data_IF_452523362002
#
_entry.id   IF_452523362002
#
_cell.length_a   1.000
_cell.length_b   1.000
_cell.length_c   1.000
_cell.angle_alpha   90.00
_cell.angle_beta   90.00
_cell.angle_gamma   90.00
#
_symmetry.space_group_name_H-M   'P 1'
#
loop_
_entity.id
_entity.type
_entity.pdbx_description
1 polymer ?
#
# COMPACT_ATOMS: atom_id res chain seq x y z
N UNK A 1 -10.40 -4.13 -36.44
CA UNK A 1 -9.41 -2.65 -36.09
C UNK A 1 -9.92 -2.05 -34.50
N UNK A 2 -8.91 -2.20 -33.60
CA UNK A 2 -9.53 -2.15 -32.03
C UNK A 2 -9.23 -1.01 -31.83
N UNK A 3 -10.46 0.74 -31.53
CA UNK A 3 -10.24 1.09 -30.79
C UNK A 3 -8.95 1.80 -30.25
N UNK A 4 -8.12 2.74 -30.41
CA UNK A 4 -6.89 2.87 -29.55
C UNK A 4 -7.59 3.27 -28.46
N UNK A 5 -6.97 2.66 -26.90
CA UNK A 5 -7.39 2.84 -25.86
C UNK A 5 -7.08 4.36 -25.69
N UNK A 6 -7.69 5.29 -25.46
CA UNK A 6 -7.92 6.82 -24.99
C UNK A 6 -7.76 6.50 -23.83
N UNK A 7 -6.28 7.17 -23.02
CA UNK A 7 -6.24 7.37 -21.50
C UNK A 7 -6.57 8.26 -21.40
N UNK A 8 -7.61 8.79 -20.10
CA UNK A 8 -7.72 10.39 -20.02
C UNK A 8 -6.84 10.92 -19.27
N UNK A 9 -6.52 11.96 -19.44
CA UNK A 9 -5.29 13.31 -19.28
C UNK A 9 -5.99 13.49 -17.81
N UNK A 10 -4.88 13.47 -16.98
CA UNK A 10 -4.93 13.64 -15.59
C UNK A 10 -4.15 14.81 -15.45
N UNK A 11 -4.72 16.31 -14.61
CA UNK A 11 -3.67 17.06 -15.01
C UNK A 11 -3.25 17.41 -13.34
N UNK A 12 -1.91 17.92 -13.43
CA UNK A 12 -1.66 18.29 -12.04
C UNK A 12 -2.82 19.31 -10.98
N UNK A 13 -3.80 19.50 -11.55
CA UNK A 13 -4.66 20.44 -10.69
C UNK A 13 -5.93 19.61 -10.40
N UNK A 14 -5.43 18.43 -10.88
CA UNK A 14 -6.86 17.04 -10.42
C UNK A 14 -6.09 15.99 -9.72
N UNK A 15 -4.97 16.33 -9.09
CA UNK A 15 -4.20 15.61 -8.42
C UNK A 15 -4.94 15.80 -7.01
N UNK A 16 -5.54 14.35 -6.49
CA UNK A 16 -6.50 14.44 -5.03
C UNK A 16 -5.60 13.49 -4.13
N UNK A 17 -4.86 12.58 -4.69
CA UNK A 17 -4.13 11.50 -3.63
C UNK A 17 -2.72 11.35 -4.07
N UNK A 18 -1.59 12.00 -2.98
CA UNK A 18 -0.56 11.48 -3.22
C UNK A 18 -0.28 9.98 -2.16
N UNK A 19 0.49 8.83 -3.80
CA UNK A 19 1.22 8.11 -3.52
C UNK A 19 2.66 8.19 -2.57
N UNK A 20 3.20 8.04 -1.71
CA UNK A 20 4.38 8.36 -1.42
C UNK A 20 5.10 7.32 -0.92
N UNK A 21 6.42 7.21 -1.42
CA UNK A 21 7.50 5.85 -1.17
C UNK A 21 8.50 6.66 -0.18
N UNK A 22 8.19 7.57 0.78
CA UNK A 22 9.06 8.38 1.67
C UNK A 22 10.40 7.88 2.09
N UNK A 23 10.89 5.86 1.48
CA UNK A 23 12.00 5.60 2.06
C UNK A 23 11.91 4.32 1.25
N UNK A 24 13.58 4.26 0.67
CA UNK A 24 13.36 2.74 -0.05
C UNK A 24 14.28 1.64 1.08
N UNK A 25 14.35 1.97 2.06
CA UNK A 25 15.02 1.23 3.15
C UNK A 25 13.93 0.34 3.89
N UNK A 26 14.39 -1.26 3.80
CA UNK A 26 13.81 -2.03 4.31
C UNK A 26 14.54 -3.12 5.34
N UNK A 27 13.72 -3.89 6.35
CA UNK A 27 14.52 -4.56 6.85
C UNK A 27 14.06 -6.19 6.25
N UNK A 28 12.99 -5.75 5.74
CA UNK A 28 12.15 -7.61 5.11
C UNK A 28 12.55 -7.92 3.99
N UNK A 29 13.01 -8.94 3.68
CA UNK A 29 13.33 -9.43 2.41
C UNK A 29 11.84 -10.91 2.36
N UNK A 30 10.86 -10.05 1.98
CA UNK A 30 9.66 -10.31 1.32
C UNK A 30 9.84 -11.06 -0.39
N UNK A 31 9.83 -12.17 -0.50
CA UNK A 31 10.63 -12.84 -2.08
C UNK A 31 9.97 -12.35 -2.94
N UNK A 32 8.62 -12.04 -3.38
CA UNK A 32 7.93 -11.45 -4.06
C UNK A 32 7.89 -9.63 -3.97
N UNK A 33 8.59 -9.14 -3.38
CA UNK A 33 9.10 -7.61 -3.28
C UNK A 33 9.29 -6.78 -4.36
N UNK A 34 9.05 -5.68 -4.89
CA UNK A 34 9.93 -5.36 -6.32
C UNK A 34 11.61 -5.58 -5.47
N UNK A 35 11.55 -4.68 -4.17
CA UNK A 35 12.99 -5.14 -3.66
C UNK A 35 13.80 -6.15 -3.92
N UNK A 36 13.12 -7.44 -3.11
CA UNK A 36 14.10 -8.38 -4.17
C UNK A 36 14.30 -9.35 -5.25
N UNK A 37 13.16 -8.30 -6.36
CA UNK A 37 12.65 -8.88 -7.63
C UNK A 37 13.59 -8.34 -9.11
N UNK A 38 13.35 -6.83 -8.52
CA UNK A 38 14.01 -5.83 -9.43
C UNK A 38 15.53 -5.93 -9.81
N UNK A 39 15.88 -6.57 -10.90
CA UNK A 39 17.53 -6.50 -10.68
C UNK A 39 18.20 -5.37 -10.82
N UNK A 40 17.95 -4.27 -11.28
CA UNK A 40 17.99 -2.73 -11.26
C UNK A 40 18.14 -2.11 -10.27
N UNK A 41 17.48 -2.49 -8.96
CA UNK A 41 17.39 -2.09 -8.10
C UNK A 41 18.62 -2.22 -7.00
N UNK A 42 18.91 -1.20 -6.00
CA UNK A 42 20.19 -1.07 -5.33
C UNK A 42 19.99 -1.39 -4.23
N UNK A 43 20.08 -2.91 -3.43
CA UNK A 43 20.06 -3.00 -2.00
C UNK A 43 20.62 -2.28 -1.12
N UNK A 44 21.65 -1.48 -1.79
CA UNK A 44 22.81 -0.31 -0.68
C UNK A 44 22.32 0.90 -0.71
N UNK A 45 21.48 1.18 -1.28
CA UNK A 45 20.48 2.56 -1.29
C UNK A 45 19.55 2.91 0.34
N UNK A 46 19.83 3.81 0.13
CA UNK A 46 19.54 4.37 1.50
C UNK A 46 18.47 5.91 1.65
N UNK A 47 17.55 5.70 0.25
CA UNK A 47 17.23 7.37 0.16
C UNK A 47 16.24 7.44 1.37
N UNK A 48 15.78 8.40 1.91
CA UNK A 48 14.66 8.94 2.65
C UNK A 48 14.43 10.35 2.72
N UNK A 49 13.39 10.59 2.16
CA UNK A 49 12.85 11.75 2.18
C UNK A 49 12.35 12.93 3.74
N UNK A 50 12.48 13.72 3.13
CA UNK A 50 12.17 15.17 4.31
C UNK A 50 11.58 15.81 3.63
N UNK A 51 10.36 16.78 4.98
CA UNK A 51 9.68 17.88 4.86
C UNK A 51 10.25 18.74 3.69
N UNK A 52 11.82 18.60 3.86
CA UNK A 52 12.43 20.40 2.65
C UNK A 52 12.33 19.86 1.94
N UNK A 53 12.68 18.58 1.46
CA UNK A 53 12.76 17.91 -0.12
C UNK A 53 11.31 17.84 -0.71
N UNK A 54 9.67 17.20 0.34
CA UNK A 54 8.93 17.41 -0.22
C UNK A 54 8.03 18.95 -0.86
N UNK A 55 8.43 19.59 0.26
CA UNK A 55 8.24 21.01 0.18
C UNK A 55 8.67 21.69 -1.35
N UNK A 56 9.99 21.35 -1.97
CA UNK A 56 10.63 21.53 -3.24
C UNK A 56 9.89 21.09 -4.05
N UNK A 57 9.23 19.66 -4.08
CA UNK A 57 8.66 19.40 -5.16
C UNK A 57 7.33 19.47 -5.27
N UNK A 58 6.73 19.56 -4.32
CA UNK A 58 4.91 19.79 -3.94
C UNK A 58 4.76 21.23 -3.51
N UNK A 59 4.37 22.15 -4.79
CA UNK A 59 3.84 23.54 -4.59
C UNK A 59 2.86 23.41 -3.72
N UNK A 60 2.58 24.70 -2.78
CA UNK A 60 1.73 24.49 -1.13
C UNK A 60 0.34 24.16 -2.15
N UNK A 61 -0.17 24.82 -3.11
CA UNK A 61 -1.76 24.70 -3.70
C UNK A 61 -1.93 23.06 -4.11
N UNK A 62 -0.95 22.47 -4.67
CA UNK A 62 -1.28 21.00 -4.55
C UNK A 62 -1.43 20.43 -3.50
N UNK A 63 -0.55 20.24 -2.68
CA UNK A 63 -1.11 19.85 -1.14
C UNK A 63 -2.62 20.54 -0.35
N UNK A 64 -2.63 21.23 -0.81
CA UNK A 64 -3.99 21.95 -0.10
C UNK A 64 -5.11 21.23 -1.01
N UNK A 65 -4.66 21.33 -1.60
CA UNK A 65 -6.04 20.38 -2.95
C UNK A 65 -6.01 18.74 -2.84
N UNK A 66 -4.97 18.27 -1.78
CA UNK A 66 -5.53 16.86 -1.64
C UNK A 66 -6.18 16.31 -0.83
N UNK A 67 -7.05 15.33 -1.00
CA UNK A 67 -7.97 14.91 -0.25
C UNK A 67 -6.86 13.95 0.22
N UNK A 68 -6.28 12.84 0.15
CA UNK A 68 -5.44 11.89 0.19
C UNK A 68 -3.81 12.17 0.67
N UNK A 69 -2.89 11.87 1.58
CA UNK A 69 -1.61 11.10 1.47
C UNK A 69 -1.52 9.84 1.98
N UNK A 70 -1.13 8.92 1.62
CA UNK A 70 -0.35 7.62 2.19
C UNK A 70 1.03 6.70 1.38
N UNK A 71 1.60 6.56 2.80
CA UNK A 71 2.73 6.26 2.32
C UNK A 71 2.90 4.73 2.35
N UNK A 72 2.99 4.30 1.42
CA UNK A 72 3.40 2.76 0.61
C UNK A 72 4.35 2.54 0.22
N UNK A 73 5.89 1.92 0.02
CA UNK A 73 7.18 1.95 -0.47
C UNK A 73 6.80 0.80 -1.77
N UNK A 74 7.34 0.46 -2.64
CA UNK A 74 7.62 -0.46 -3.62
C UNK A 74 8.65 -1.58 -3.19
N UNK A 75 9.98 -0.36 -2.36
CA UNK A 75 11.21 -0.92 -2.06
C UNK A 75 11.19 -1.13 -0.83
N UNK A 76 11.33 0.51 -0.14
CA UNK A 76 10.73 0.18 1.31
C UNK A 76 9.75 0.41 2.30
N UNK A 77 9.93 0.35 3.21
CA UNK A 77 9.10 0.94 4.44
C UNK A 77 9.26 1.72 5.10
N UNK A 78 7.38 2.56 5.18
CA UNK A 78 7.71 3.99 5.88
C UNK A 78 8.23 4.12 6.97
N UNK A 79 8.01 3.03 7.96
CA UNK A 79 8.74 2.92 9.15
C UNK A 79 10.06 2.97 9.65
N UNK A 80 10.81 2.68 8.23
CA UNK A 80 12.43 3.12 7.91
C UNK A 80 12.79 4.72 7.97
N UNK A 81 12.08 5.29 7.61
CA UNK A 81 11.88 6.70 8.01
C UNK A 81 12.28 7.22 9.08
N UNK A 82 13.37 7.81 9.40
CA UNK A 82 13.07 8.75 10.86
C UNK A 82 12.11 10.14 10.82
N UNK A 83 12.53 10.40 9.63
CA UNK A 83 11.62 11.68 9.42
C UNK A 83 10.28 11.36 9.44
N UNK A 84 9.45 10.27 9.42
CA UNK A 84 7.88 9.90 8.97
C UNK A 84 7.34 10.53 9.72
N UNK A 85 6.89 10.84 11.24
CA UNK A 85 6.20 11.26 11.67
C UNK A 85 6.22 12.82 11.49
N UNK A 86 7.44 13.47 11.47
CA UNK A 86 7.71 15.02 10.67
C UNK A 86 7.00 15.42 9.25
N UNK A 87 7.01 14.53 8.74
CA UNK A 87 6.38 14.43 7.22
C UNK A 87 4.87 14.53 7.67
N UNK A 88 4.65 13.78 8.04
CA UNK A 88 2.82 13.71 8.33
C UNK A 88 2.41 14.86 8.98
N UNK A 89 2.96 15.30 9.96
CA UNK A 89 3.10 16.76 10.93
C UNK A 89 2.85 17.90 9.72
N UNK A 90 3.69 17.50 9.11
CA UNK A 90 4.42 18.75 7.54
C UNK A 90 2.76 19.30 6.44
N UNK A 91 2.49 17.23 5.97
CA UNK A 91 0.97 17.55 5.27
C UNK A 91 0.10 18.19 6.01
N UNK A 92 -0.15 17.85 7.72
CA UNK A 92 -1.61 18.16 8.16
C UNK A 92 -1.62 19.82 8.68
N UNK A 93 -0.01 20.65 8.79
CA UNK A 93 0.18 22.19 9.15
C UNK A 93 -0.43 22.33 7.34
N UNK A 94 -0.33 21.69 6.57
CA UNK A 94 -0.90 22.41 5.01
C UNK A 94 -2.25 22.38 4.78
N UNK A 95 -2.80 21.34 4.97
CA UNK A 95 -3.97 20.53 4.67
C UNK A 95 -4.64 20.32 5.92
N UNK A 96 -5.39 20.78 7.00
CA UNK A 96 -5.67 20.25 8.36
C UNK A 96 -7.02 19.00 7.70
N UNK A 97 -7.83 19.18 6.82
CA UNK A 97 -8.80 17.70 6.81
C UNK A 97 -8.44 17.05 5.77
N UNK A 98 -6.83 16.56 5.17
CA UNK A 98 -6.30 15.46 4.67
C UNK A 98 -6.13 14.17 5.17
N UNK A 99 -7.18 12.95 4.97
CA UNK A 99 -6.45 11.68 5.17
C UNK A 99 -5.25 11.79 4.60
N UNK A 100 -4.58 11.09 6.16
CA UNK A 100 -3.29 10.97 6.11
C UNK A 100 -3.38 8.86 6.27
N UNK A 101 -2.32 8.10 5.60
CA UNK A 101 -2.24 7.13 5.58
C UNK A 101 -0.91 6.10 5.28
N UNK A 102 -0.87 4.80 6.01
CA UNK A 102 0.20 4.08 6.35
C UNK A 102 0.11 2.35 5.44
N UNK A 103 0.84 1.83 4.58
CA UNK A 103 0.99 0.75 4.59
C UNK A 103 2.25 0.44 4.91
N UNK A 104 2.19 -0.82 5.71
CA UNK A 104 3.49 -1.18 6.77
C UNK A 104 3.98 -2.53 6.61
N UNK A 105 5.21 -3.12 7.19
CA UNK A 105 4.99 -4.55 7.83
C UNK A 105 5.24 -4.46 9.11
N UNK A 106 5.17 -3.34 9.79
CA UNK A 106 4.97 -3.06 11.22
C UNK A 106 6.23 -3.77 12.08
N UNK A 107 7.00 -4.35 11.67
CA UNK A 107 8.56 -5.01 12.08
C UNK A 107 9.59 -3.55 12.58
N UNK A 108 9.10 -2.61 12.12
CA UNK A 108 9.81 -1.29 12.93
C UNK A 108 9.74 -0.07 13.76
N UNK A 109 10.75 0.37 14.35
CA UNK A 109 10.27 1.36 15.38
C UNK A 109 10.17 0.52 16.32
N UNK A 110 9.91 1.46 17.63
CA UNK A 110 9.53 1.09 18.95
C UNK A 110 8.06 1.42 19.45
N UNK A 111 7.23 0.63 20.39
CA UNK A 111 5.89 0.76 20.98
C UNK A 111 5.49 2.46 20.82
N UNK A 112 6.56 3.53 21.53
CA UNK A 112 6.53 4.85 21.60
C UNK A 112 6.15 5.31 20.62
N UNK A 113 6.67 5.27 19.51
CA UNK A 113 7.01 5.65 18.25
C UNK A 113 5.70 5.33 17.72
N UNK A 114 4.94 4.45 17.75
CA UNK A 114 3.39 3.79 17.47
C UNK A 114 2.53 4.53 18.01
N UNK A 115 2.39 4.65 19.31
CA UNK A 115 1.79 5.44 19.71
C UNK A 115 1.63 6.90 19.50
N UNK A 116 3.06 7.51 19.06
CA UNK A 116 3.19 8.88 18.79
C UNK A 116 2.30 8.74 17.28
N UNK A 117 2.42 8.03 16.42
CA UNK A 117 1.93 7.95 14.94
C UNK A 117 0.43 8.23 15.37
N UNK A 118 0.14 7.30 16.16
CA UNK A 118 -1.91 7.15 16.45
C UNK A 118 -2.19 8.88 17.04
N UNK A 119 -1.32 9.71 17.41
CA UNK A 119 -1.79 10.86 17.88
C UNK A 119 -1.89 11.93 16.76
N UNK A 120 -1.00 11.51 15.77
CA UNK A 120 -0.88 12.52 14.46
C UNK A 120 -1.91 11.80 13.53
N UNK A 121 -2.03 10.46 13.47
CA UNK A 121 -3.08 10.12 12.11
C UNK A 121 -4.48 9.77 13.40
N UNK A 122 -4.88 10.87 13.32
CA UNK A 122 -6.14 11.24 14.80
C UNK A 122 -7.41 11.52 14.26
N UNK A 123 -7.61 11.54 12.72
CA UNK A 123 -8.77 12.14 11.99
C UNK A 123 -9.32 10.45 11.86
N UNK A 124 -11.07 10.88 11.85
CA UNK A 124 -11.48 9.78 11.34
C UNK A 124 -11.59 8.38 10.18
N UNK A 125 -11.04 9.36 9.22
CA UNK A 125 -10.29 8.67 7.96
C UNK A 125 -8.80 8.29 7.90
N UNK A 126 -8.41 8.65 8.98
CA UNK A 126 -6.96 8.01 9.10
C UNK A 126 -6.82 6.77 9.13
N UNK A 127 -5.39 5.90 8.95
CA UNK A 127 -5.40 4.81 8.86
C UNK A 127 -3.71 4.04 8.70
N UNK A 128 -3.74 2.93 9.62
CA UNK A 128 -2.56 2.31 8.90
C UNK A 128 -2.86 0.72 8.80
N UNK A 129 -2.30 0.68 7.91
CA UNK A 129 -2.23 -0.91 7.01
C UNK A 129 -1.03 -1.58 7.25
N UNK A 130 -1.33 -2.62 8.50
CA UNK A 130 -0.47 -3.55 9.27
C UNK A 130 -0.06 -5.03 7.65
N UNK A 131 0.88 -5.12 7.36
CA UNK A 131 0.71 -6.05 6.19
C UNK A 131 1.45 -7.44 6.81
N UNK A 132 0.52 -8.22 7.47
CA UNK A 132 0.82 -9.28 8.22
C UNK A 132 0.41 -10.74 8.05
N UNK A 133 1.37 -11.51 7.51
CA UNK A 133 0.92 -12.64 5.94
C UNK A 133 0.81 -13.98 7.05
N UNK A 134 -0.25 -13.83 8.00
CA UNK A 134 -0.33 -15.37 9.07
C UNK A 134 -0.28 -15.14 10.18
N UNK A 135 -0.13 -16.16 11.04
CA UNK A 135 0.26 -16.14 12.57
C UNK A 135 1.66 -16.45 12.79
N UNK A 136 1.90 -16.32 14.15
CA UNK A 136 3.71 -16.52 14.25
C UNK A 136 4.27 -17.27 13.67
N UNK A 137 3.48 -18.76 13.44
CA UNK A 137 4.59 -19.93 12.61
C UNK A 137 4.66 -19.99 11.21
N UNK A 138 3.73 -18.86 10.66
CA UNK A 138 3.46 -18.72 9.27
C UNK A 138 4.38 -17.20 8.81
N UNK A 139 3.86 -16.19 9.20
CA UNK A 139 4.02 -14.80 8.81
C UNK A 139 5.48 -14.90 8.65
N UNK A 140 6.42 -15.66 8.83
CA UNK A 140 7.82 -15.08 8.50
C UNK A 140 8.19 -16.19 7.62
N UNK A 141 7.45 -17.04 6.45
CA UNK A 141 7.98 -17.59 5.56
C UNK A 141 7.71 -16.92 4.50
N UNK A 142 6.96 -15.90 4.55
CA UNK A 142 7.02 -14.26 3.41
C UNK A 142 7.94 -12.97 4.19
N UNK A 143 7.37 -12.50 5.34
CA UNK A 143 7.89 -11.69 5.89
C UNK A 143 9.19 -11.65 6.39
N UNK A 144 10.25 -12.60 5.70
CA UNK A 144 11.60 -12.71 6.06
C UNK A 144 11.99 -11.50 6.90
N UNK A 145 12.39 -11.87 8.08
CA UNK A 145 13.39 -10.75 8.54
C UNK A 145 12.61 -9.89 9.52
N UNK A 146 11.07 -10.32 9.48
CA UNK A 146 10.37 -9.32 10.14
C UNK A 146 9.82 -10.37 11.67
N UNK A 147 10.16 -9.77 12.38
CA UNK A 147 9.49 -10.45 13.88
C UNK A 147 8.15 -10.42 14.46
N UNK A 148 7.52 -11.69 14.88
CA UNK A 148 5.64 -11.74 14.02
C UNK A 148 5.62 -10.78 15.96
N UNK A 149 5.92 -11.02 16.96
CA UNK A 149 5.85 -10.62 18.52
C UNK A 149 6.19 -8.92 18.47
N UNK A 150 7.01 -8.41 17.83
CA UNK A 150 7.24 -7.04 17.35
C UNK A 150 5.93 -6.32 16.51
N UNK A 151 5.68 -7.14 15.59
CA UNK A 151 4.08 -6.21 14.85
C UNK A 151 2.98 -6.20 15.70
N UNK A 152 2.82 -7.45 16.46
CA UNK A 152 1.57 -7.08 17.39
C UNK A 152 2.30 -6.49 18.52
N UNK A 153 2.80 -6.08 19.17
CA UNK A 153 3.30 -5.04 19.78
C UNK A 153 3.33 -3.63 19.71
N UNK A 154 3.38 -3.57 18.13
CA UNK A 154 3.82 -2.25 17.60
C UNK A 154 2.31 -1.55 16.73
N UNK A 155 1.27 -2.90 16.32
CA UNK A 155 -0.05 -2.32 15.88
C UNK A 155 -0.68 -2.72 17.82
N UNK A 156 -0.56 -2.94 18.47
CA UNK A 156 -1.22 -2.66 19.64
C UNK A 156 -0.79 -1.57 20.45
N UNK A 157 0.16 -1.07 20.37
CA UNK A 157 0.74 0.26 20.96
C UNK A 157 0.36 1.53 19.80
N UNK A 158 -0.09 1.53 19.03
CA UNK A 158 -0.75 2.32 17.64
C UNK A 158 -2.72 2.11 17.61
N UNK A 159 -3.09 1.11 18.17
CA UNK A 159 -4.27 0.94 18.73
C UNK A 159 -4.52 1.85 19.89
N UNK A 160 -4.02 1.29 20.78
CA UNK A 160 -4.10 1.65 22.35
C UNK A 160 -3.88 3.30 22.20
N UNK A 161 -3.01 3.79 21.17
CA UNK A 161 -3.00 5.21 20.85
C UNK A 161 -4.30 5.81 20.53
N UNK A 162 -5.35 5.08 20.18
CA UNK A 162 -6.46 5.80 19.13
C UNK A 162 -6.47 5.57 17.43
N UNK A 163 -5.20 4.82 17.46
CA UNK A 163 -5.13 5.09 15.89
C UNK A 163 -6.18 4.00 15.19
N UNK A 164 -6.18 3.89 13.75
CA UNK A 164 -7.28 2.88 12.96
C UNK A 164 -6.34 1.79 12.18
N UNK A 165 -6.34 1.17 13.07
CA UNK A 165 -5.16 -0.03 12.29
C UNK A 165 -6.35 -1.06 11.28
N UNK A 166 -5.72 -1.09 9.80
CA UNK A 166 -6.46 -2.89 9.11
C UNK A 166 -5.46 -3.59 9.22
N UNK A 167 -5.78 -4.80 8.67
CA UNK A 167 -4.88 -5.83 8.69
C UNK A 167 -5.06 -6.34 7.24
N UNK A 168 -3.94 -5.85 6.94
CA UNK A 168 -3.90 -7.30 5.76
C UNK A 168 -2.67 -8.12 4.81
N UNK A 169 -3.35 -9.23 4.69
CA UNK A 169 -2.95 -10.39 4.60
C UNK A 169 -2.86 -10.86 3.11
N UNK A 170 -1.59 -11.22 2.77
CA UNK A 170 -1.08 -11.90 1.56
C UNK A 170 -1.28 -13.00 1.18
N UNK A 171 -2.64 -14.18 0.91
CA UNK A 171 -3.17 -15.54 1.18
C UNK A 171 -2.04 -16.25 0.13
N UNK A 172 -1.17 -17.18 0.88
CA UNK A 172 -0.61 -18.29 -0.38
C UNK A 172 -0.90 -19.29 0.37
N UNK A 173 -0.51 -20.62 -0.32
CA UNK A 173 -0.84 -22.16 0.23
C UNK A 173 -0.43 -22.45 2.12
N UNK A 174 0.82 -21.73 2.29
CA UNK A 174 1.54 -22.05 3.13
C UNK A 174 0.52 -21.46 4.47
N UNK A 175 -0.21 -20.80 4.12
CA UNK A 175 -1.12 -19.75 5.24
C UNK A 175 -2.49 -19.45 4.84
N UNK A 176 -3.01 -20.25 3.88
CA UNK A 176 -4.83 -20.13 3.68
C UNK A 176 -5.41 -20.33 4.72
N UNK A 177 -4.80 -21.73 5.40
CA UNK A 177 -5.69 -22.00 6.27
C UNK A 177 -5.77 -21.37 7.55
N UNK A 178 -5.01 -20.32 7.73
CA UNK A 178 -5.00 -19.14 9.00
C UNK A 178 -6.20 -18.16 8.44
N UNK A 179 -6.22 -17.65 7.20
CA UNK A 179 -7.36 -16.94 7.17
C UNK A 179 -8.12 -16.15 8.52
N UNK A 180 -9.17 -17.51 8.79
CA UNK A 180 -10.50 -17.53 9.71
C UNK A 180 -9.84 -16.98 11.06
N UNK A 181 -8.91 -17.96 11.44
CA UNK A 181 -7.76 -17.18 13.00
C UNK A 181 -7.21 -15.98 12.87
N UNK A 182 -6.71 -15.64 11.73
CA UNK A 182 -5.82 -14.11 11.75
C UNK A 182 -6.85 -12.86 11.88
N UNK A 183 -8.29 -13.31 11.10
CA UNK A 183 -9.34 -12.58 11.30
C UNK A 183 -9.99 -12.51 12.54
N UNK A 184 -10.09 -13.69 13.35
CA UNK A 184 -10.59 -13.40 15.00
C UNK A 184 -9.25 -12.50 15.69
N UNK A 185 -8.14 -13.16 15.77
CA UNK A 185 -7.33 -12.38 16.44
C UNK A 185 -7.19 -10.57 15.72
N UNK A 186 -7.06 -10.57 14.66
CA UNK A 186 -7.38 -8.94 14.39
C UNK A 186 -9.08 -8.42 15.24
N UNK A 187 -10.00 -9.03 14.92
CA UNK A 187 -10.95 -8.40 16.06
C UNK A 187 -10.41 -8.14 17.64
N UNK A 188 -9.49 -9.11 17.75
CA UNK A 188 -9.63 -9.67 19.37
C UNK A 188 -8.26 -8.45 20.03
N UNK A 189 -7.98 -7.86 18.97
CA UNK A 189 -7.00 -7.14 19.30
C UNK A 189 -7.40 -5.40 18.81
N UNK A 190 -8.39 -5.67 18.38
CA UNK A 190 -9.12 -4.00 17.74
C UNK A 190 -8.68 -3.65 16.27
N UNK A 191 -8.33 -4.41 15.72
CA UNK A 191 -8.17 -4.05 14.02
C UNK A 191 -9.71 -3.60 13.90
N UNK A 192 -9.80 -2.28 13.14
CA UNK A 192 -11.17 -2.00 11.74
C UNK A 192 -11.40 -2.68 10.70
N UNK A 193 -10.37 -3.01 10.28
CA UNK A 193 -10.40 -3.80 9.11
C UNK A 193 -9.62 -5.02 9.10
N UNK A 194 -10.16 -6.05 8.50
CA UNK A 194 -9.42 -7.20 8.18
C UNK A 194 -9.29 -7.80 6.18
N UNK A 195 -8.80 -7.74 5.60
CA UNK A 195 -8.36 -7.73 3.99
C UNK A 195 -7.64 -8.88 4.16
N UNK A 196 -7.91 -10.52 3.32
CA UNK A 196 -7.38 -11.41 2.52
C UNK A 196 -7.39 -11.02 1.01
N UNK A 197 -6.16 -11.16 0.97
CA UNK A 197 -5.81 -11.15 -0.54
C UNK A 197 -4.93 -12.02 -1.58
N UNK A 198 -5.06 -12.51 -2.84
CA UNK A 198 -3.95 -13.38 -3.33
C UNK A 198 -2.96 -12.13 -4.30
N UNK A 199 -1.75 -12.10 -3.90
CA UNK A 199 -0.89 -11.72 -4.61
C UNK A 199 -1.17 -11.92 -6.42
N UNK A 200 -0.98 -10.70 -7.08
CA UNK A 200 -0.67 -10.60 -8.28
C UNK A 200 0.82 -10.30 -8.69
N UNK A 201 1.55 -10.11 -7.87
CA UNK A 201 2.90 -10.58 -8.16
C UNK A 201 3.47 -12.12 -8.69
N UNK A 202 4.77 -11.97 -9.71
CA UNK A 202 5.16 -13.48 -9.53
C UNK A 202 5.27 -14.10 -8.15
N UNK A 203 5.24 -15.74 -8.45
CA UNK A 203 6.10 -16.30 -7.03
C UNK A 203 7.29 -16.60 -7.50
N UNK A 204 8.26 -16.73 -6.24
CA UNK A 204 9.60 -16.58 -6.30
C UNK A 204 9.47 -17.58 -4.99
N UNK A 205 10.46 -18.43 -5.15
CA UNK A 205 11.18 -19.20 -4.29
C UNK A 205 10.25 -20.51 -4.10
N UNK A 206 9.65 -20.70 -2.64
CA UNK A 206 8.66 -21.65 -1.99
C UNK A 206 7.00 -20.93 -2.39
N UNK A 207 6.85 -20.04 -2.98
CA UNK A 207 5.33 -19.50 -2.87
C UNK A 207 4.47 -20.15 -3.83
N UNK A 208 3.32 -20.40 -3.20
CA UNK A 208 2.36 -21.74 -4.39
C UNK A 208 1.10 -20.30 -3.82
N UNK A 209 0.85 -20.44 -5.01
CA UNK A 209 -0.99 -19.70 -5.31
C UNK A 209 -1.96 -20.83 -4.13
N UNK A 210 -2.79 -20.19 -3.47
CA UNK A 210 -3.48 -21.11 -2.65
C UNK A 210 -4.56 -22.06 -3.23
N UNK A 211 -4.71 -23.39 -2.24
CA UNK A 211 -5.56 -24.43 -3.46
C UNK A 211 -6.74 -23.95 -3.84
N UNK A 212 -7.62 -22.78 -2.85
CA UNK A 212 -8.65 -22.75 -3.37
C UNK A 212 -8.37 -21.74 -4.34
N UNK A 213 -7.78 -20.80 -4.87
CA UNK A 213 -8.00 -20.18 -5.94
C UNK A 213 -7.18 -20.80 -7.16
N UNK A 214 -8.43 -20.03 -8.63
CA UNK A 214 -7.82 -20.00 -9.37
C UNK A 214 -7.88 -18.86 -10.22
N UNK A 215 -6.29 -18.73 -10.64
CA UNK A 215 -5.75 -17.79 -11.19
C UNK A 215 -6.68 -17.93 -12.68
N UNK A 216 -7.65 -16.59 -12.61
CA UNK A 216 -8.56 -15.70 -14.23
C UNK A 216 -7.01 -15.85 -15.01
N UNK A 217 -7.64 -16.64 -16.47
CA UNK A 217 -6.81 -16.19 -17.32
C UNK A 217 -7.11 -14.95 -17.98
N UNK A 218 -6.65 -13.69 -17.77
CA UNK A 218 -6.93 -12.31 -18.47
C UNK A 218 -6.57 -12.57 -19.96
N UNK A 219 -7.83 -12.04 -20.91
CA UNK A 219 -7.48 -11.28 -22.17
C UNK A 219 -8.37 -9.49 -21.81
N UNK A 220 -7.00 -8.74 -21.87
CA UNK A 220 -7.55 -7.36 -21.42
C UNK A 220 -8.33 -6.57 -22.27
N UNK A 221 -9.37 -6.50 -22.45
CA UNK A 221 -10.03 -5.74 -23.08
C UNK A 221 -10.21 -4.31 -23.37
N UNK A 222 -10.00 -3.84 -21.96
CA UNK A 222 -9.93 -2.34 -21.73
C UNK A 222 -8.68 -1.93 -20.43
N UNK A 223 -8.26 -0.95 -20.45
CA UNK A 223 -7.27 -0.45 -18.69
C UNK A 223 -8.80 0.14 -18.10
N UNK A 224 -8.51 -0.39 -16.62
CA UNK A 224 -9.10 0.76 -15.69
C UNK A 224 -7.93 1.49 -14.52
N UNK A 225 -7.59 2.35 -15.06
CA UNK A 225 -6.46 2.70 -14.50
C UNK A 225 -7.04 3.52 -13.31
N UNK A 226 -6.21 2.00 -12.16
CA UNK A 226 -6.09 2.68 -10.80
C UNK A 226 -6.06 4.05 -10.43
N UNK A 227 -4.93 4.56 -11.30
CA UNK A 227 -4.56 5.95 -10.65
C UNK A 227 -5.29 7.07 -11.07
N UNK A 228 -6.20 7.22 -12.76
CA UNK A 228 -6.83 8.27 -13.11
C UNK A 228 -7.87 8.39 -12.05
N UNK A 229 -8.80 6.61 -11.80
CA UNK A 229 -9.93 7.24 -11.12
C UNK A 229 -9.58 7.74 -9.81
N UNK A 230 -8.65 7.46 -8.73
CA UNK A 230 -8.11 7.60 -8.01
C UNK A 230 -7.72 9.15 -8.09
N UNK A 231 -7.39 9.82 -9.13
CA UNK A 231 -6.86 10.88 -8.99
C UNK A 231 -5.20 11.04 -8.57
N UNK A 232 -4.45 10.05 -8.58
CA UNK A 232 -3.43 9.59 -7.88
C UNK A 232 -2.20 9.62 -8.64
N UNK A 233 -1.41 10.25 -7.84
CA UNK A 233 0.05 10.00 -8.59
C UNK A 233 1.15 9.75 -7.16
N UNK A 234 2.63 9.03 -7.78
CA UNK A 234 3.32 8.40 -6.82
C UNK A 234 4.50 9.31 -6.90
N UNK A 235 5.62 8.93 -5.56
CA UNK A 235 6.75 9.88 -5.79
C UNK A 235 7.14 9.14 -4.95
N UNK A 236 8.28 8.59 -5.26
CA UNK A 236 9.57 7.59 -4.67
C UNK A 236 10.43 7.90 -3.96
N UNK A 237 11.41 7.06 -3.10
CA UNK A 237 12.18 7.74 -2.04
C UNK A 237 13.12 9.02 -2.69
N UNK A 238 13.73 8.70 -3.84
CA UNK A 238 14.46 9.52 -4.19
C UNK A 238 14.03 10.98 -5.00
N UNK A 239 12.71 11.37 -4.23
CA UNK A 239 11.50 12.04 -4.85
C UNK A 239 11.35 12.45 -6.62
N UNK A 240 11.45 11.09 -7.24
CA UNK A 240 11.08 11.27 -8.75
C UNK A 240 9.53 10.85 -8.59
N UNK A 241 9.05 11.79 -9.59
CA UNK A 241 7.47 11.09 -9.53
C UNK A 241 6.99 10.41 -10.93
N UNK A 242 6.17 9.64 -10.78
CA UNK A 242 5.55 8.42 -11.51
C UNK A 242 4.45 8.51 -11.59
N UNK A 243 3.06 8.66 -12.88
CA UNK A 243 1.70 8.12 -12.76
C UNK A 243 1.25 7.44 -11.60
N UNK A 244 1.84 5.93 -11.75
CA UNK A 244 1.41 5.07 -10.40
C UNK A 244 2.73 4.37 -9.53
N UNK A 245 2.53 4.12 -8.76
CA UNK A 245 2.96 2.54 -7.99
C UNK A 245 3.82 1.75 -8.65
N UNK A 246 2.64 1.37 -9.93
CA UNK A 246 3.60 0.28 -10.37
C UNK A 246 4.55 0.48 -11.93
N UNK A 247 4.45 1.09 -12.33
CA UNK A 247 5.46 1.99 -13.35
C UNK A 247 6.36 2.95 -12.28
N UNK A 248 6.50 2.90 -11.63
CA UNK A 248 7.51 3.49 -10.53
C UNK A 248 8.29 2.70 -10.15
N UNK A 249 7.48 1.28 -10.10
CA UNK A 249 8.16 -0.03 -9.52
C UNK A 249 8.65 -0.92 -11.11
N UNK A 250 8.85 -0.34 -11.92
CA UNK A 250 9.68 -1.05 -12.94
C UNK A 250 11.00 0.43 -13.22
N UNK A 251 10.61 1.42 -12.45
CA UNK A 251 11.24 2.22 -12.84
C UNK A 251 10.99 2.76 -14.53
N UNK A 252 10.11 3.07 -14.21
CA UNK A 252 9.38 3.82 -15.67
C UNK A 252 8.08 5.12 -15.49
N UNK A 253 8.97 6.14 -16.60
CA UNK A 253 7.77 7.14 -16.54
C UNK A 253 7.82 8.35 -15.56
N UNK A 254 9.17 8.24 -15.05
CA UNK A 254 9.34 9.23 -14.31
C UNK A 254 9.80 10.54 -14.18
N UNK A 255 9.43 11.49 -13.69
CA UNK A 255 9.41 13.35 -13.87
C UNK A 255 9.88 13.39 -12.78
N UNK A 256 10.68 14.68 -12.93
CA UNK A 256 11.17 15.61 -11.91
C UNK A 256 10.48 16.74 -11.23
N UNK A 257 9.26 17.36 -12.14
CA UNK A 257 8.34 18.29 -11.87
C UNK A 257 6.88 17.73 -11.81
N UNK A 258 5.85 17.83 -10.84
CA UNK A 258 4.32 17.32 -10.42
C UNK A 258 3.86 17.81 -12.22
N UNK A 259 3.84 19.11 -12.49
CA UNK A 259 3.69 20.05 -14.21
C UNK A 259 3.90 18.46 -15.29
N UNK A 260 4.79 17.95 -15.21
CA UNK A 260 4.94 16.83 -15.88
C UNK A 260 4.76 15.73 -16.11
N UNK A 261 3.83 15.05 -15.10
CA UNK A 261 2.75 14.35 -15.12
C UNK A 261 2.00 14.03 -16.26
N UNK A 262 1.41 15.22 -16.77
CA UNK A 262 0.22 15.68 -17.59
C UNK A 262 0.81 14.64 -19.09
N UNK A 263 2.21 15.09 -19.37
CA UNK A 263 3.10 14.42 -20.78
C UNK A 263 3.20 12.75 -20.58
N UNK A 264 3.37 12.65 -19.50
CA UNK A 264 3.42 11.45 -19.57
C UNK A 264 2.55 10.29 -19.50
N UNK A 265 1.26 10.40 -19.24
CA UNK A 265 -0.23 9.91 -19.24
C UNK A 265 -1.03 9.88 -20.58
N UNK A 266 -0.48 11.14 -21.39
CA UNK A 266 -0.71 11.16 -22.70
C UNK A 266 -0.18 10.44 -23.73
N UNK A 267 -0.11 9.22 -23.44
CA UNK A 267 0.73 8.37 -24.65
C UNK A 267 -0.45 7.39 -25.35
N UNK A 268 -0.14 7.47 -26.54
CA UNK A 268 -1.38 6.84 -27.83
C UNK A 268 -1.27 5.18 -27.67
N UNK A 269 -0.35 4.51 -26.77
CA UNK A 269 -0.66 3.33 -26.87
C UNK A 269 0.09 3.09 -25.39
N UNK A 270 -1.12 2.05 -24.68
CA UNK A 270 -0.32 1.63 -23.19
C UNK A 270 0.46 0.94 -23.12
N UNK A 271 1.06 1.51 -22.03
CA UNK A 271 2.54 0.63 -21.67
C UNK A 271 2.15 -0.56 -21.28
N UNK A 272 2.83 -1.59 -21.83
CA UNK A 272 2.45 -3.43 -21.14
C UNK A 272 2.58 -3.41 -19.35
N UNK A 273 3.13 -2.09 -18.55
CA UNK A 273 2.94 -2.82 -17.05
C UNK A 273 1.31 -2.13 -17.06
N UNK A 274 0.55 -0.93 -18.17
CA UNK A 274 -0.86 -0.67 -17.51
C UNK A 274 -1.56 -2.27 -17.74
N UNK A 275 -1.72 -2.74 -18.94
CA UNK A 275 -2.34 -3.77 -19.40
C UNK A 275 -1.94 -4.57 -18.26
N UNK A 276 -0.91 -5.11 -17.90
CA UNK A 276 -0.72 -6.19 -16.86
C UNK A 276 -1.26 -5.83 -15.65
N UNK A 277 -1.47 -4.54 -14.86
CA UNK A 277 -2.03 -4.36 -13.74
C UNK A 277 -3.11 -3.93 -13.33
N UNK A 278 -3.45 -2.94 -14.61
CA UNK A 278 -5.00 -2.57 -15.02
C UNK A 278 -6.01 -3.22 -15.71
N UNK A 279 -5.44 -3.70 -16.30
CA UNK A 279 -6.26 -4.57 -17.55
C UNK A 279 -7.72 -5.30 -17.31
N UNK A 280 -8.79 -4.98 -17.92
CA UNK A 280 -10.02 -5.58 -17.30
C UNK A 280 -10.59 -6.25 -18.49
N UNK A 281 -10.83 -7.93 -18.31
CA UNK A 281 -11.64 -8.41 -19.61
C UNK A 281 -12.66 -9.30 -18.97
N UNK A 282 -12.97 -9.80 -19.98
CA UNK A 282 -14.81 -10.82 -19.18
C UNK A 282 -14.32 -11.64 -18.21
N UNK A 283 -13.46 -11.70 -17.54
CA UNK A 283 -13.14 -12.63 -16.52
C UNK A 283 -12.53 -11.77 -15.34
N UNK A 284 -12.94 -10.74 -15.32
CA UNK A 284 -12.80 -9.65 -14.11
C UNK A 284 -11.81 -9.87 -12.80
N UNK A 285 -10.62 -9.68 -13.17
CA UNK A 285 -9.59 -9.28 -12.25
C UNK A 285 -8.74 -8.36 -12.27
N UNK A 286 -9.75 -7.03 -11.82
CA UNK A 286 -9.26 -5.88 -11.11
C UNK A 286 -8.75 -5.69 -10.35
N UNK A 287 -7.69 -4.70 -9.21
CA UNK A 287 -7.00 -4.90 -8.68
C UNK A 287 -8.20 -4.90 -7.16
N UNK A 288 -9.55 -4.51 -7.35
CA UNK A 288 -10.43 -5.02 -5.91
C UNK A 288 -10.70 -6.51 -6.22
N UNK A 289 -10.47 -7.22 -7.73
CA UNK A 289 -10.98 -9.08 -7.66
C UNK A 289 -10.40 -9.86 -6.88
N UNK A 290 -8.72 -8.82 -6.66
CA UNK A 290 -7.97 -9.78 -5.93
C UNK A 290 -8.06 -9.75 -4.47
N UNK A 291 -9.50 -9.13 -3.74
CA UNK A 291 -9.50 -10.10 -2.53
C UNK A 291 -10.44 -11.36 -2.07
N UNK A 292 -10.09 -11.40 -1.55
CA UNK A 292 -10.67 -12.91 -1.35
C UNK A 292 -11.79 -12.94 0.00
N UNK A 293 -10.91 -12.00 1.05
CA UNK A 293 -12.25 -11.62 2.08
C UNK A 293 -11.67 -10.14 2.64
N UNK A 294 -12.88 -9.52 2.64
CA UNK A 294 -12.80 -8.03 3.01
C UNK A 294 -13.80 -8.08 4.66
N UNK A 295 -13.44 -7.95 5.77
CA UNK A 295 -14.09 -7.82 6.63
C UNK A 295 -14.49 -6.06 7.41
N UNK A 296 -15.33 -5.00 7.64
CA UNK A 296 -15.10 -4.39 8.14
C UNK A 296 -15.67 -4.71 9.80
N UNK A 297 -14.69 -4.89 10.76
CA UNK A 297 -14.75 -5.43 11.61
C UNK A 297 -15.46 -4.32 13.28
N UNK A 298 -15.48 -3.06 12.74
CA UNK A 298 -16.06 -2.21 13.68
C UNK A 298 -17.80 -1.98 13.23
N UNK A 299 -17.72 -2.75 12.29
CA UNK A 299 -19.10 -3.19 12.02
C UNK A 299 -20.16 -4.27 12.90
N UNK A 300 -18.72 -5.36 13.41
CA UNK A 300 -19.25 -6.44 13.99
C UNK A 300 -19.77 -6.00 15.73
N UNK A 301 -20.69 -6.35 15.73
CA UNK A 301 -21.26 -6.13 17.43
C UNK A 301 -20.75 -7.22 18.30
N UNK A 302 -20.65 -6.82 19.37
CA UNK A 302 -19.78 -8.17 20.70
C UNK A 302 -21.04 -8.80 20.89
N UNK A 303 -22.39 -9.02 20.16
CA UNK A 303 -23.77 -9.67 20.87
C UNK A 303 -22.94 -11.28 19.59
N UNK A 304 -22.70 -10.57 18.64
CA UNK A 304 -22.16 -11.88 17.11
C UNK A 304 -20.78 -12.26 17.81
N UNK A 305 -20.68 -12.37 18.26
CA UNK A 305 -19.37 -12.83 19.19
C UNK A 305 -19.73 -14.25 19.68
N UNK A 306 -20.80 -14.60 20.39
CA UNK A 306 -21.26 -16.16 21.22
C UNK A 306 -21.83 -16.49 20.38
N UNK A 307 -22.29 -16.46 18.80
CA UNK A 307 -23.03 -17.01 18.03
C UNK A 307 -22.03 -18.16 17.07
N UNK A 308 -20.83 -18.04 17.26
CA UNK A 308 -19.56 -18.47 16.78
C UNK A 308 -18.65 -19.55 17.03
N UNK A 309 -19.04 -19.82 18.71
CA UNK A 309 -18.09 -20.69 19.16
C UNK A 309 -18.98 -22.44 19.32
N UNK A 310 -20.18 -22.29 18.67
CA UNK A 310 -21.08 -23.91 18.97
C UNK A 310 -20.79 -24.69 17.58
#
# INVERSE_FOLDING_TARGET
MDSPVTIPILTSREIRVLHLESSDVCQAACPACARETDPNFDKSSKHNLSPDQLQSLLPQDVVQALDKMFMCGNYGDPAANHLTLRIYRWFRSINPNIVLGMNTNGGLQNTFWWHELAQILNQPRDYVVFSIDGLEDTNGDYRIGVQWAKVMANAEAFIAGGGSAHWDMLVYRHNEHQVNACERLARDMGFKWFRAKVSKRPLQGRLQIPITWQAPVMHATRIDCHALREQSVYIDARGRISPCCWLGSRQQDFVSDIKQVEVTWNTPTPNPTCVQACGVGDSQSNFQAQWRREVDLSKISRSDMAAVTT
#
